data_IF_234642256469
#
_entry.id   IF_234642256469
#
_cell.length_a   1.000
_cell.length_b   1.000
_cell.length_c   1.000
_cell.angle_alpha   90.00
_cell.angle_beta   90.00
_cell.angle_gamma   90.00
#
_symmetry.space_group_name_H-M   'P 1'
#
loop_
_entity.id
_entity.type
_entity.pdbx_description
1 polymer ?
#
# COMPACT_ATOMS: atom_id res chain seq x y z
N UNK A 1 14.36 46.58 -16.24
CA UNK A 1 13.87 45.68 -15.45
C UNK A 1 15.01 45.45 -14.35
N UNK A 2 14.91 45.83 -13.25
CA UNK A 2 16.50 45.72 -12.61
C UNK A 2 17.00 44.57 -12.26
N UNK A 3 18.02 44.74 -12.85
CA UNK A 3 19.61 44.17 -13.25
C UNK A 3 20.20 43.66 -11.66
N UNK A 4 19.29 42.67 -10.98
CA UNK A 4 19.46 41.85 -9.76
C UNK A 4 20.39 40.86 -9.99
N UNK A 5 22.00 41.16 -9.67
CA UNK A 5 22.92 40.11 -10.24
C UNK A 5 22.64 39.09 -8.98
N UNK A 6 22.46 37.88 -9.07
CA UNK A 6 22.33 36.38 -8.62
C UNK A 6 23.84 36.67 -7.31
N UNK A 7 23.50 36.40 -6.08
CA UNK A 7 24.38 36.18 -5.34
C UNK A 7 24.75 34.52 -4.55
N UNK A 8 23.64 34.23 -4.45
CA UNK A 8 23.10 32.28 -4.23
C UNK A 8 22.14 31.59 -4.32
N UNK A 9 22.13 30.95 -4.66
CA UNK A 9 20.96 29.92 -4.37
C UNK A 9 21.77 28.46 -3.65
N UNK A 10 20.77 28.14 -2.54
CA UNK A 10 20.94 27.17 -1.31
C UNK A 10 19.56 26.60 -2.00
N UNK A 11 19.85 24.99 -1.29
CA UNK A 11 18.76 24.10 -0.99
C UNK A 11 19.08 23.58 0.43
N UNK A 12 18.05 23.79 1.26
CA UNK A 12 17.85 22.90 2.32
C UNK A 12 16.78 21.22 2.48
N UNK A 13 17.39 20.65 3.09
CA UNK A 13 16.64 19.38 3.30
C UNK A 13 16.24 19.86 4.89
N UNK A 14 14.72 20.34 5.54
CA UNK A 14 13.98 20.79 6.49
C UNK A 14 14.33 21.97 6.67
N UNK A 15 15.69 22.29 8.00
CA UNK A 15 16.01 23.39 8.13
C UNK A 15 18.12 23.62 8.02
N UNK A 16 18.32 22.02 7.59
CA UNK A 16 19.40 21.98 7.15
C UNK A 16 19.99 22.43 6.01
N UNK A 17 20.89 23.31 5.30
CA UNK A 17 21.68 23.20 4.39
C UNK A 17 22.05 21.98 4.10
N UNK A 18 22.06 22.01 2.60
CA UNK A 18 22.25 20.69 1.90
C UNK A 18 23.33 21.16 0.56
N UNK A 19 23.10 22.00 -0.14
CA UNK A 19 23.85 22.50 -1.24
C UNK A 19 23.92 24.37 -1.40
N UNK A 20 24.76 24.88 -2.09
CA UNK A 20 25.11 26.03 -2.24
C UNK A 20 25.52 26.12 -3.49
N UNK A 21 25.37 27.35 -4.31
CA UNK A 21 25.66 27.57 -5.40
C UNK A 21 25.81 28.91 -5.19
N UNK A 22 27.32 29.45 -5.68
CA UNK A 22 27.92 30.98 -5.39
C UNK A 22 28.43 31.32 -6.73
N UNK A 23 28.10 31.86 -7.68
CA UNK A 23 29.13 32.27 -8.97
C UNK A 23 30.43 33.14 -8.95
N UNK A 24 30.43 33.91 -7.32
CA UNK A 24 31.77 34.73 -7.05
C UNK A 24 32.40 34.20 -6.71
N UNK A 25 32.13 32.74 -6.17
CA UNK A 25 33.28 31.70 -4.93
C UNK A 25 33.71 30.77 -6.03
N UNK A 26 34.92 30.58 -5.70
CA UNK A 26 36.18 28.99 -6.04
C UNK A 26 35.65 28.13 -5.04
N UNK A 27 35.18 26.93 -5.41
CA UNK A 27 34.80 26.14 -6.47
C UNK A 27 33.01 26.93 -5.95
N UNK A 28 32.23 27.30 -6.92
CA UNK A 28 31.22 27.88 -6.93
C UNK A 28 30.02 27.13 -6.22
N UNK A 29 30.47 25.34 -6.81
CA UNK A 29 29.52 25.16 -5.49
C UNK A 29 29.94 24.47 -4.25
N UNK A 30 29.36 23.83 -3.51
CA UNK A 30 29.75 23.43 -2.16
C UNK A 30 28.44 22.33 -1.54
N UNK A 31 28.70 21.37 -1.31
CA UNK A 31 27.63 20.09 -1.16
C UNK A 31 27.59 19.91 0.63
N UNK A 32 26.88 19.54 1.49
CA UNK A 32 26.63 19.77 2.81
C UNK A 32 26.49 18.30 3.65
N UNK A 33 26.49 17.45 4.09
CA UNK A 33 26.89 16.52 4.36
C UNK A 33 25.43 16.24 6.12
N UNK A 34 24.10 15.92 5.62
CA UNK A 34 23.22 15.72 6.10
C UNK A 34 22.83 14.19 6.46
N UNK A 35 22.29 13.86 7.62
CA UNK A 35 21.71 12.78 7.79
C UNK A 35 20.55 12.06 7.15
N UNK A 36 20.70 11.53 6.62
CA UNK A 36 19.40 11.01 5.79
C UNK A 36 19.04 11.41 4.55
N UNK A 37 19.92 12.36 3.53
CA UNK A 37 20.15 12.68 2.65
C UNK A 37 21.37 12.56 1.76
N UNK A 38 21.30 11.67 0.90
CA UNK A 38 22.87 12.21 -0.07
C UNK A 38 22.93 13.22 -1.16
N UNK A 39 23.81 14.29 -1.31
CA UNK A 39 23.53 14.78 -2.54
C UNK A 39 24.63 14.36 -3.63
N UNK A 40 24.04 14.12 -4.93
CA UNK A 40 25.22 13.60 -5.47
C UNK A 40 25.65 14.50 -6.48
N UNK A 41 25.25 15.91 -6.16
CA UNK A 41 26.04 16.71 -7.32
C UNK A 41 24.81 18.12 -7.32
N UNK A 42 24.89 18.98 -8.33
CA UNK A 42 23.78 20.03 -8.89
C UNK A 42 24.29 20.64 -10.46
N UNK A 43 23.69 21.42 -11.12
CA UNK A 43 23.88 22.20 -12.26
C UNK A 43 23.53 23.45 -11.94
N UNK A 44 24.47 24.76 -12.15
CA UNK A 44 23.35 25.94 -12.14
C UNK A 44 23.94 26.95 -12.90
N UNK A 45 23.00 27.55 -13.38
CA UNK A 45 22.97 28.54 -14.34
C UNK A 45 22.96 30.04 -14.12
N UNK A 46 22.70 30.84 -14.71
CA UNK A 46 22.10 32.21 -14.13
C UNK A 46 20.41 32.13 -14.06
N UNK A 47 19.43 31.47 -14.36
CA UNK A 47 18.25 31.50 -14.39
C UNK A 47 17.60 29.99 -14.11
N UNK A 48 18.86 29.39 -13.42
CA UNK A 48 18.22 27.93 -13.12
C UNK A 48 18.88 26.81 -12.44
N UNK A 49 18.78 26.57 -11.59
CA UNK A 49 19.50 25.31 -10.71
C UNK A 49 19.00 24.20 -10.55
N UNK A 50 19.28 23.31 -10.55
CA UNK A 50 19.46 21.64 -10.30
C UNK A 50 20.09 21.22 -8.84
N UNK A 51 19.59 20.68 -8.04
CA UNK A 51 20.22 19.57 -7.26
C UNK A 51 19.86 18.27 -7.35
N UNK A 52 20.83 17.24 -7.14
CA UNK A 52 20.22 15.59 -7.77
C UNK A 52 20.58 15.27 -5.94
N UNK A 53 19.51 14.53 -5.30
CA UNK A 53 19.41 13.85 -4.14
C UNK A 53 19.29 12.72 -4.13
N UNK A 54 19.78 11.57 -3.02
CA UNK A 54 19.35 10.35 -2.65
C UNK A 54 18.99 10.34 -1.33
N UNK A 55 17.44 10.56 -1.13
CA UNK A 55 17.01 10.57 0.26
C UNK A 55 17.00 9.00 0.52
N UNK A 56 17.54 8.74 2.12
CA UNK A 56 17.46 7.09 2.65
C UNK A 56 16.22 6.73 2.83
N UNK A 57 15.62 5.75 2.07
CA UNK A 57 14.33 4.83 2.26
C UNK A 57 13.51 5.45 3.29
N UNK A 58 14.15 5.42 4.83
CA UNK A 58 13.71 5.80 5.71
C UNK A 58 13.17 7.16 6.02
N UNK A 59 13.59 8.29 5.12
CA UNK A 59 12.90 9.24 5.12
C UNK A 59 11.64 9.38 4.26
N UNK A 60 10.38 9.43 5.10
CA UNK A 60 9.17 9.18 4.86
C UNK A 60 8.71 10.39 4.26
N UNK A 61 9.04 11.21 4.48
CA UNK A 61 8.83 13.07 4.13
C UNK A 61 9.87 13.84 4.49
N UNK A 62 10.37 15.19 3.94
CA UNK A 62 11.31 15.87 4.54
C UNK A 62 10.82 17.26 3.27
N UNK A 63 10.91 18.29 3.43
CA UNK A 63 11.06 19.84 3.31
C UNK A 63 11.89 19.22 2.62
N UNK A 64 11.66 20.33 1.25
CA UNK A 64 13.18 20.48 0.97
C UNK A 64 12.81 22.23 0.37
N UNK A 65 13.81 23.60 1.00
CA UNK A 65 13.70 24.70 0.37
C UNK A 65 14.32 24.76 -0.15
N UNK A 66 14.27 25.79 -1.70
CA UNK A 66 14.91 26.59 -2.58
C UNK A 66 15.05 28.07 -1.66
N UNK A 67 16.54 28.36 -1.83
CA UNK A 67 16.32 30.12 -1.36
C UNK A 67 17.83 30.85 -2.22
N UNK A 68 17.05 31.87 -2.92
CA UNK A 68 17.97 32.82 -4.05
C UNK A 68 18.17 34.01 -3.28
N UNK A 69 19.18 34.39 -3.20
CA UNK A 69 19.79 35.65 -2.78
C UNK A 69 20.24 36.81 -3.90
N UNK A 70 20.32 37.62 -3.94
CA UNK A 70 20.71 38.80 -4.89
C UNK A 70 22.16 39.51 -3.96
N UNK A 71 23.04 40.31 -5.02
CA UNK A 71 24.14 40.91 -4.12
C UNK A 71 23.59 42.31 -4.06
N UNK A 72 24.37 42.88 -3.23
CA UNK A 72 24.38 44.83 -3.20
C UNK A 72 24.00 45.57 -4.45
N UNK A 73 23.62 46.38 -4.57
CA UNK A 73 23.06 47.46 -2.98
C UNK A 73 21.77 46.92 -2.88
N UNK A 74 21.18 46.11 -3.74
CA UNK A 74 19.45 45.71 -3.19
C UNK A 74 19.54 44.12 -2.46
N UNK A 75 19.87 43.66 -1.65
CA UNK A 75 19.96 42.35 -0.72
C UNK A 75 17.98 42.13 -1.16
N UNK A 76 17.97 41.08 -2.13
CA UNK A 76 16.31 40.40 -1.52
C UNK A 76 17.04 38.83 -1.85
N UNK A 77 16.17 38.31 -0.91
CA UNK A 77 15.71 36.61 -0.59
C UNK A 77 14.71 36.53 -1.39
N UNK A 78 14.55 35.52 -1.96
CA UNK A 78 13.47 34.43 -2.50
C UNK A 78 13.31 33.22 -1.67
N UNK A 79 12.21 32.97 -1.18
CA UNK A 79 12.51 31.25 -0.76
C UNK A 79 10.71 30.49 -0.72
N UNK A 80 11.51 29.50 -1.35
CA UNK A 80 9.87 28.58 -1.62
C UNK A 80 10.40 26.83 -1.35
N UNK A 81 9.10 26.27 -0.90
CA UNK A 81 9.54 25.06 0.18
C UNK A 81 8.60 24.05 -0.66
N UNK A 82 8.75 22.69 -0.78
CA UNK A 82 7.92 21.77 -1.25
C UNK A 82 8.09 20.24 -0.23
N UNK A 83 7.10 19.89 -0.40
CA UNK A 83 7.66 18.43 0.38
C UNK A 83 7.96 16.95 -0.30
N UNK A 84 8.90 16.96 -0.17
CA UNK A 84 9.06 15.30 -0.91
C UNK A 84 9.25 14.06 -0.03
N UNK A 85 7.89 13.23 -0.98
CA UNK A 85 8.06 11.41 -0.07
C UNK A 85 8.62 10.46 -0.59
N UNK A 86 9.53 9.73 -0.44
CA UNK A 86 9.82 8.66 -0.90
C UNK A 86 9.15 7.80 -0.59
N UNK A 87 8.28 6.67 -1.87
CA UNK A 87 7.65 5.72 -1.49
C UNK A 87 8.96 4.12 -2.02
N UNK A 88 8.01 3.22 -1.46
CA UNK A 88 8.24 1.74 -2.34
C UNK A 88 6.99 1.34 -2.61
N UNK A 89 6.55 1.19 -3.96
CA UNK A 89 5.71 0.35 -4.29
C UNK A 89 5.38 -1.14 -4.15
N UNK A 90 4.15 -1.76 -3.86
CA UNK A 90 4.38 -3.45 -4.06
C UNK A 90 4.73 -3.81 -5.24
N UNK A 91 5.24 -4.93 -5.63
CA UNK A 91 5.20 -5.12 -6.88
C UNK A 91 4.28 -5.77 -7.01
N UNK A 92 3.98 -6.76 -5.89
CA UNK A 92 2.64 -8.00 -6.23
C UNK A 92 1.73 -7.34 -5.64
N UNK A 93 0.34 -8.14 -6.40
CA UNK A 93 -0.86 -8.02 -5.80
C UNK A 93 -0.98 -8.49 -4.47
N UNK A 94 -1.70 -8.39 -3.55
CA UNK A 94 -2.04 -8.79 -1.93
C UNK A 94 -2.42 -10.49 -2.36
N UNK A 95 -1.83 -10.96 -1.53
CA UNK A 95 -2.77 -12.29 -1.42
C UNK A 95 -4.08 -12.67 -0.36
N UNK A 96 -4.98 -13.06 -0.62
CA UNK A 96 -6.20 -13.74 -0.07
C UNK A 96 -5.93 -15.23 0.48
N UNK A 97 -5.95 -15.37 1.87
CA UNK A 97 -5.73 -16.83 2.55
C UNK A 97 -7.11 -16.76 3.02
N UNK A 98 -7.68 -18.41 3.02
CA UNK A 98 -8.44 -18.74 3.85
C UNK A 98 -9.75 -18.67 3.21
N UNK A 99 -9.71 -18.70 1.89
CA UNK A 99 -10.81 -18.53 0.98
C UNK A 99 -10.80 -19.96 0.12
N UNK A 100 -12.22 -20.66 0.85
CA UNK A 100 -12.33 -22.15 0.30
C UNK A 100 -13.41 -22.20 -1.21
N UNK A 101 -12.51 -22.81 -2.40
CA UNK A 101 -13.65 -22.80 -3.12
C UNK A 101 -14.93 -22.85 -3.20
N UNK A 102 -15.57 -23.68 -2.23
CA UNK A 102 -16.76 -23.90 -1.98
C UNK A 102 -17.24 -23.81 -0.64
N UNK A 103 -18.66 -23.45 -0.23
CA UNK A 103 -19.03 -22.83 1.01
C UNK A 103 -20.42 -23.26 1.24
N UNK A 104 -20.80 -23.34 2.42
CA UNK A 104 -22.01 -24.21 2.86
C UNK A 104 -22.98 -22.80 3.37
N UNK A 105 -23.99 -22.79 3.37
CA UNK A 105 -25.24 -21.92 4.43
C UNK A 105 -24.97 -22.35 5.34
N UNK A 106 -24.70 -21.10 6.35
CA UNK A 106 -24.53 -21.01 7.77
C UNK A 106 -22.49 -21.24 8.09
N UNK A 107 -21.93 -21.58 7.28
CA UNK A 107 -20.07 -21.57 7.31
C UNK A 107 -19.75 -20.15 8.32
N UNK A 108 -18.74 -20.28 9.01
CA UNK A 108 -18.16 -18.93 9.44
C UNK A 108 -16.60 -19.16 9.20
N UNK A 109 -16.39 -18.11 7.98
CA UNK A 109 -15.21 -18.27 7.70
C UNK A 109 -14.26 -17.11 8.16
N UNK A 110 -12.77 -17.61 8.04
CA UNK A 110 -11.79 -16.25 8.36
C UNK A 110 -10.68 -16.03 7.11
N UNK A 111 -10.82 -14.77 6.62
CA UNK A 111 -10.30 -14.77 5.58
C UNK A 111 -8.33 -13.64 5.91
N UNK A 112 -7.88 -14.23 5.45
CA UNK A 112 -6.57 -13.03 5.29
C UNK A 112 -5.91 -12.47 4.46
N UNK A 113 -5.88 -11.23 4.51
CA UNK A 113 -5.47 -10.43 3.14
C UNK A 113 -4.21 -9.94 3.39
N UNK A 114 -2.90 -10.36 2.99
CA UNK A 114 -1.31 -9.31 3.18
C UNK A 114 -0.79 -9.13 1.64
N UNK A 115 -0.63 -7.80 2.29
CA UNK A 115 0.25 -6.82 0.76
C UNK A 115 1.57 -7.66 1.01
N UNK A 116 1.87 -7.13 -0.29
CA UNK A 116 3.33 -6.90 -0.66
C UNK A 116 4.14 -6.26 0.33
N UNK A 117 5.56 -5.92 0.45
CA UNK A 117 6.63 -4.92 1.42
C UNK A 117 6.17 -3.49 0.75
N UNK A 118 5.72 -2.54 1.27
CA UNK A 118 5.53 -0.98 1.01
C UNK A 118 5.84 -0.46 1.59
N UNK A 119 6.54 0.97 1.28
CA UNK A 119 6.73 2.51 1.93
C UNK A 119 5.91 3.46 1.65
N UNK A 120 4.56 4.64 2.67
CA UNK A 120 4.18 3.65 4.01
C UNK A 120 3.99 2.21 3.54
N UNK A 121 3.25 1.55 4.77
CA UNK A 121 2.68 0.45 4.72
C UNK A 121 0.99 0.59 3.70
N UNK A 122 1.23 -1.01 3.22
CA UNK A 122 -0.39 -0.55 2.39
C UNK A 122 -1.53 -0.45 3.69
N UNK A 123 -2.31 0.14 3.12
CA UNK A 123 -4.24 0.12 3.89
C UNK A 123 -4.68 -1.45 3.24
N UNK A 124 -5.20 -1.87 3.71
CA UNK A 124 -6.10 -3.18 3.37
C UNK A 124 -8.04 -3.05 3.96
N UNK A 125 -8.13 -3.05 2.33
CA UNK A 125 -9.67 -2.44 2.38
C UNK A 125 -9.80 -4.42 1.70
N UNK A 126 -11.02 -4.15 2.55
CA UNK A 126 -11.73 -5.62 2.20
C UNK A 126 -13.23 -5.17 1.39
N UNK A 127 -14.02 -5.75 0.21
CA UNK A 127 -14.88 -5.82 -0.32
C UNK A 127 -15.81 -7.42 -0.52
N UNK A 128 -17.18 -7.12 -0.01
CA UNK A 128 -17.67 -8.62 -0.28
C UNK A 128 -19.12 -8.35 -1.14
N UNK A 129 -19.13 -8.54 -2.22
CA UNK A 129 -19.61 -8.07 -3.59
C UNK A 129 -19.97 -7.26 -3.92
N UNK A 130 -18.70 -6.36 -4.32
CA UNK A 130 -18.58 -5.00 -4.27
C UNK A 130 -18.28 -4.01 -2.88
N UNK A 131 -19.25 -4.06 -1.90
CA UNK A 131 -19.45 -3.48 -1.18
C UNK A 131 -18.47 -3.63 -0.16
N UNK A 132 -17.98 -2.15 0.19
CA UNK A 132 -16.61 -1.98 1.53
C UNK A 132 -17.13 -2.11 2.89
N UNK A 133 -16.32 -3.31 3.29
CA UNK A 133 -16.17 -3.84 4.49
C UNK A 133 -15.63 -2.58 5.38
N UNK A 134 -16.21 -1.96 6.12
CA UNK A 134 -15.56 -1.03 7.30
C UNK A 134 -15.43 -1.60 8.30
N UNK A 135 -13.54 -1.93 8.33
CA UNK A 135 -13.05 -2.08 9.56
C UNK A 135 -13.92 -1.60 11.13
N UNK A 136 -14.15 -2.66 11.80
CA UNK A 136 -14.41 -1.81 13.19
C UNK A 136 -13.07 -0.93 13.81
N UNK A 137 -13.65 -0.12 14.67
CA UNK A 137 -12.64 1.33 14.69
C UNK A 137 -11.76 1.08 15.52
N UNK A 138 -11.09 -0.20 16.06
CA UNK A 138 -10.13 -0.94 16.71
C UNK A 138 -9.49 -2.03 15.44
N UNK A 139 -9.89 -2.61 14.62
CA UNK A 139 -9.56 -3.15 13.56
C UNK A 139 -8.83 -2.97 12.67
N UNK A 140 -7.69 -2.10 12.48
CA UNK A 140 -6.97 -1.82 11.45
C UNK A 140 -6.35 -2.66 11.17
N UNK A 141 -5.42 -2.39 9.55
CA UNK A 141 -4.16 -3.20 9.24
C UNK A 141 -3.32 -3.61 10.36
N UNK A 142 -2.95 -5.01 10.33
CA UNK A 142 -1.95 -5.28 10.91
C UNK A 142 -0.45 -4.94 10.49
N UNK A 143 0.49 -5.03 10.74
CA UNK A 143 1.92 -4.84 10.44
C UNK A 143 3.03 -5.62 10.48
N UNK A 144 4.07 -6.23 9.67
CA UNK A 144 5.27 -7.02 9.76
C UNK A 144 6.10 -6.20 10.86
N UNK A 145 7.08 -6.98 11.14
CA UNK A 145 8.12 -5.82 11.34
C UNK A 145 8.95 -5.59 10.23
N UNK A 146 9.77 -4.49 10.72
CA UNK A 146 10.42 -3.41 9.75
C UNK A 146 11.38 -4.41 9.28
N UNK A 147 11.39 -3.98 7.62
CA UNK A 147 12.59 -5.08 7.20
C UNK A 147 13.15 -3.50 6.37
N UNK A 148 14.31 -3.99 6.13
CA UNK A 148 15.68 -3.37 5.32
C UNK A 148 14.92 -2.00 4.83
N UNK A 149 15.33 -0.45 4.80
CA UNK A 149 15.19 -0.13 4.04
C UNK A 149 13.29 0.78 4.52
N UNK A 150 13.11 0.41 5.63
CA UNK A 150 11.68 0.91 6.18
C UNK A 150 10.80 0.34 6.07
N UNK A 151 10.49 -0.74 4.75
CA UNK A 151 9.73 -1.30 4.44
C UNK A 151 8.60 -2.43 5.20
N UNK A 152 7.10 -2.71 5.30
CA UNK A 152 6.77 -2.86 5.79
C UNK A 152 5.64 -4.00 5.25
N UNK A 153 4.80 -5.18 5.60
CA UNK A 153 3.94 -5.90 4.54
C UNK A 153 3.09 -5.55 5.83
N UNK A 154 1.52 -5.39 5.09
CA UNK A 154 0.26 -4.87 5.91
C UNK A 154 -0.76 -6.16 5.78
N UNK A 155 -1.55 -6.59 7.34
CA UNK A 155 -2.79 -7.76 6.45
C UNK A 155 -4.24 -7.22 7.44
N UNK A 156 -5.12 -7.97 6.84
CA UNK A 156 -6.27 -7.62 7.70
C UNK A 156 -7.41 -9.01 7.51
N UNK A 157 -7.68 -9.15 8.69
CA UNK A 157 -8.51 -10.10 8.60
C UNK A 157 -10.30 -10.19 8.34
N UNK A 158 -10.76 -10.57 7.62
CA UNK A 158 -12.49 -10.35 7.40
C UNK A 158 -13.11 -11.74 8.24
N UNK A 159 -13.49 -11.17 8.69
CA UNK A 159 -14.72 -12.81 9.33
C UNK A 159 -15.98 -12.27 8.67
N UNK A 160 -16.71 -13.72 8.12
CA UNK A 160 -17.73 -13.36 7.17
C UNK A 160 -18.80 -14.56 8.07
N UNK A 161 -20.00 -14.66 7.99
CA UNK A 161 -20.98 -15.45 8.45
C UNK A 161 -21.79 -15.90 7.86
N UNK A 162 -21.89 -16.75 6.85
CA UNK A 162 -22.56 -16.76 5.52
C UNK A 162 -23.90 -17.04 6.05
N UNK A 163 -25.00 -16.43 5.54
CA UNK A 163 -26.61 -16.58 5.77
C UNK A 163 -26.70 -18.11 5.21
N UNK A 164 -27.65 -18.45 6.12
CA UNK A 164 -28.44 -19.93 5.79
C UNK A 164 -28.89 -20.11 4.86
N UNK A 165 -29.71 -19.11 4.53
CA UNK A 165 -30.45 -18.47 3.20
C UNK A 165 -29.21 -18.41 1.97
N UNK A 166 -28.74 -18.16 2.46
CA UNK A 166 -27.30 -17.87 0.87
C UNK A 166 -27.45 -18.74 -0.40
N UNK A 167 -27.66 -18.42 -1.58
CA UNK A 167 -27.31 -19.25 -2.90
C UNK A 167 -26.08 -18.61 -3.86
N UNK A 168 -25.43 -19.16 -4.84
CA UNK A 168 -24.85 -18.50 -5.98
C UNK A 168 -23.29 -18.82 -5.96
N UNK A 169 -23.27 -17.33 -5.45
CA UNK A 169 -21.51 -17.33 -5.35
C UNK A 169 -20.89 -15.85 -4.20
N UNK A 170 -20.41 -16.29 -3.38
CA UNK A 170 -19.58 -15.25 -2.27
C UNK A 170 -18.68 -14.24 -3.31
N UNK A 171 -18.41 -13.39 -3.73
CA UNK A 171 -17.08 -12.66 -4.22
C UNK A 171 -16.69 -11.76 -3.11
N UNK A 172 -15.26 -11.78 -2.85
CA UNK A 172 -14.56 -10.72 -1.90
C UNK A 172 -13.47 -10.51 -2.51
N UNK A 173 -13.30 -9.03 -2.43
CA UNK A 173 -12.26 -8.56 -2.84
C UNK A 173 -11.39 -7.88 -2.15
N UNK A 174 -9.70 -7.95 -2.13
CA UNK A 174 -8.84 -7.43 -1.14
C UNK A 174 -8.41 -6.47 -1.93
N UNK A 175 -7.86 -4.94 -1.36
CA UNK A 175 -7.39 -4.03 -1.70
C UNK A 175 -6.19 -3.99 -0.91
N UNK A 176 -5.04 -3.36 -1.53
CA UNK A 176 -4.25 -3.05 -0.83
C UNK A 176 -3.50 -1.85 -1.35
N UNK A 177 -3.80 -0.44 -0.12
CA UNK A 177 -3.76 1.32 -1.23
C UNK A 177 -2.69 1.48 -0.15
N UNK A 178 -1.64 2.27 -1.18
CA UNK A 178 -0.59 3.07 -0.69
C UNK A 178 -0.99 4.47 -0.84
N UNK A 179 -1.14 4.96 0.58
CA UNK A 179 -2.05 5.91 0.80
C UNK A 179 -0.97 7.39 -0.37
N UNK A 180 -0.17 7.50 -1.07
CA UNK A 180 0.68 8.19 -1.90
C UNK A 180 -0.44 9.30 -2.88
N UNK A 181 0.21 10.30 -3.53
CA UNK A 181 -0.94 10.86 -4.73
C UNK A 181 0.15 10.86 -6.28
N UNK A 182 -0.65 10.53 -7.42
CA UNK A 182 -1.97 9.54 -7.28
C UNK A 182 -1.63 8.37 -5.86
N UNK A 183 -3.01 7.98 -5.89
CA UNK A 183 -2.78 6.67 -4.73
C UNK A 183 -2.45 5.59 -5.42
N UNK A 184 -1.78 4.33 -5.04
CA UNK A 184 -1.75 2.94 -6.08
C UNK A 184 -2.18 2.08 -5.10
N UNK A 185 -3.08 1.26 -6.25
CA UNK A 185 -4.03 0.22 -5.37
C UNK A 185 -3.46 -1.12 -6.59
N UNK A 186 -3.57 -2.23 -5.46
CA UNK A 186 -3.11 -3.12 -5.74
C UNK A 186 -4.42 -4.78 -5.16
N UNK A 187 -4.94 -4.86 -6.17
CA UNK A 187 -6.10 -6.13 -5.70
C UNK A 187 -6.03 -7.24 -6.51
N UNK A 188 -6.57 -8.10 -5.35
CA UNK A 188 -7.00 -9.19 -5.28
C UNK A 188 -8.35 -9.90 -5.54
N UNK A 189 -9.31 -10.64 -5.86
CA UNK A 189 -10.71 -11.28 -6.06
C UNK A 189 -10.66 -12.60 -5.58
N UNK A 190 -11.47 -13.54 -4.68
CA UNK A 190 -11.54 -14.73 -4.97
C UNK A 190 -13.14 -15.08 -4.73
N UNK A 191 -13.39 -15.86 -5.67
CA UNK A 191 -14.95 -16.22 -5.66
C UNK A 191 -15.00 -17.90 -5.17
N UNK A 192 -16.20 -17.60 -4.31
CA UNK A 192 -15.88 -19.25 -3.18
C UNK A 192 -17.85 -19.81 -3.21
N UNK A 193 -18.06 -20.32 -4.19
CA UNK A 193 -19.80 -20.77 -4.53
C UNK A 193 -20.15 -21.64 -3.34
N UNK A 194 -21.41 -21.29 -3.33
CA UNK A 194 -22.51 -21.82 -2.17
C UNK A 194 -23.32 -22.84 -2.33
N UNK A 195 -22.73 -24.56 -1.80
CA UNK A 195 -23.63 -25.42 -1.59
C UNK A 195 -25.24 -25.32 -1.58
N UNK A 196 -25.96 -25.63 -2.69
CA UNK A 196 -27.22 -25.70 -2.80
C UNK A 196 -27.54 -27.11 -1.97
N UNK A 197 -28.92 -26.54 -0.76
CA UNK A 197 -29.29 -28.05 -0.17
C UNK A 197 -29.61 -29.21 -0.89
N UNK A 198 -30.32 -29.04 -1.97
CA UNK A 198 -31.06 -29.77 -3.22
C UNK A 198 -29.75 -31.00 -3.42
N UNK A 199 -28.47 -30.42 -3.37
CA UNK A 199 -26.88 -31.37 -3.73
C UNK A 199 -26.77 -32.51 -2.31
N UNK A 200 -27.14 -32.19 -0.99
CA UNK A 200 -27.19 -32.66 0.04
C UNK A 200 -27.76 -34.23 -0.09
N UNK A 201 -29.19 -33.91 -0.30
CA UNK A 201 -30.08 -34.78 -0.88
C UNK A 201 -29.84 -36.16 -1.81
N UNK A 202 -28.96 -35.51 -2.69
CA UNK A 202 -28.82 -36.78 -3.88
C UNK A 202 -27.48 -38.01 -3.43
N UNK A 203 -27.06 -37.43 -2.51
CA UNK A 203 -26.02 -38.27 -1.67
C UNK A 203 -26.66 -39.30 -0.62
N UNK A 204 -27.73 -38.73 0.25
CA UNK A 204 -28.05 -39.41 1.13
C UNK A 204 -29.33 -40.49 0.72
N UNK A 205 -29.75 -40.49 -0.72
CA UNK A 205 -31.11 -41.40 -0.85
C UNK A 205 -30.13 -42.43 -1.73
N UNK A 206 -28.37 -43.02 -1.29
CA UNK A 206 -28.03 -43.94 -2.48
C UNK A 206 -27.57 -45.02 -1.12
N UNK A 207 -27.89 -45.25 -0.04
CA UNK A 207 -28.19 -45.77 1.27
C UNK A 207 -29.54 -45.86 1.98
N UNK A 208 -29.96 -47.22 1.01
CA UNK A 208 -30.93 -47.58 2.16
C UNK A 208 -31.91 -48.03 1.34
N UNK A 209 -31.56 -49.16 0.36
CA UNK A 209 -32.73 -50.26 0.07
C UNK A 209 -32.07 -51.84 0.14
N UNK A 210 -31.81 -52.10 1.01
CA UNK A 210 -31.84 -53.25 1.62
C UNK A 210 -32.70 -53.94 2.12
N UNK A 211 -33.89 -54.90 1.60
CA UNK A 211 -34.56 -55.51 1.61
C UNK A 211 -34.48 -56.77 2.63
N UNK A 212 -34.48 -56.80 3.96
CA UNK A 212 -34.86 -58.12 4.21
C UNK A 212 -35.67 -59.23 3.66
N UNK A 213 -35.08 -60.20 2.79
CA UNK A 213 -36.20 -61.18 2.45
C UNK A 213 -36.06 -62.32 3.54
N UNK A 214 -37.62 -61.89 4.39
CA UNK A 214 -37.52 -63.48 5.28
C UNK A 214 -38.50 -64.25 4.37
N UNK A 215 -38.08 -65.43 4.30
CA UNK A 215 -38.38 -66.92 3.78
C UNK A 215 -38.69 -67.28 4.82
N UNK A 216 -40.36 -67.45 4.87
CA UNK A 216 -40.63 -68.20 6.05
C UNK A 216 -42.02 -68.75 4.51
N UNK A 217 -41.43 -70.59 4.73
CA UNK A 217 -43.09 -71.43 4.26
C UNK A 217 -44.52 -71.19 3.21
N UNK A 218 -44.44 -72.48 2.40
CA UNK A 218 -44.64 -73.94 2.50
C UNK A 218 -45.28 -74.71 1.07
N UNK A 219 -44.87 -75.71 0.87
CA UNK A 219 -45.63 -76.88 0.18
C UNK A 219 -45.04 -77.67 -0.48
N UNK A 220 -44.80 -79.45 -0.61
CA UNK A 220 -45.67 -79.93 0.06
C UNK A 220 -45.58 -80.98 1.28
#
# INVERSE_FOLDING_TARGET
MDDHKLHSVKWYRDLHEIFRYNPSQQPQIRLFNVTGVMVEGGECESDWCLVRVMPAPEATRAAYSCEISTEGPKFMIARETKHMTVVAMPDKDPVIYGAPKLLKPGDQIVLNCTSDYSLPPSDINWYINDELQKPELWHGSELSAVQPGGLRSSWRTLRISVPSDASGSLRVRCEAVLTVEPPVVRDTSAVMTLFSRTQLSKYMFNRGVYYFLSLAHIYE
#
